data_IF_224774574368
#
_entry.id   IF_224774574368
#
_cell.length_a   1.000
_cell.length_b   1.000
_cell.length_c   1.000
_cell.angle_alpha   90.00
_cell.angle_beta   90.00
_cell.angle_gamma   90.00
#
_symmetry.space_group_name_H-M   'P 1'
#
loop_
_entity.id
_entity.type
_entity.pdbx_description
1 polymer ?
#
# COMPACT_ATOMS: atom_id res chain seq x y z
N UNK A 1 4.83 2.32 3.29
CA UNK A 1 3.74 2.30 2.33
C UNK A 1 1.98 2.14 3.05
N UNK A 2 1.26 2.23 2.20
CA UNK A 2 -0.46 1.80 3.35
C UNK A 2 -0.51 3.30 4.08
N UNK A 3 -0.16 4.13 3.06
CA UNK A 3 -0.68 5.95 3.99
C UNK A 3 -2.02 6.15 3.92
N UNK A 4 -2.81 5.65 2.67
CA UNK A 4 -4.10 5.84 2.70
C UNK A 4 -4.68 5.08 3.84
N UNK A 5 -4.34 3.61 3.95
CA UNK A 5 -4.98 2.63 5.05
C UNK A 5 -4.60 3.64 6.54
N UNK A 6 -3.70 4.21 6.83
CA UNK A 6 -3.99 5.04 7.93
C UNK A 6 -4.64 5.93 8.26
N UNK A 7 -4.84 6.71 7.03
CA UNK A 7 -6.09 7.99 6.92
C UNK A 7 -7.19 7.31 7.58
N UNK A 8 -7.41 6.52 6.43
CA UNK A 8 -8.49 5.77 6.16
C UNK A 8 -9.23 5.73 7.99
N UNK A 9 -8.38 4.74 8.44
CA UNK A 9 -8.44 4.35 9.50
C UNK A 9 -8.78 5.67 10.58
N UNK A 10 -7.63 6.60 10.31
CA UNK A 10 -8.18 7.86 11.07
C UNK A 10 -9.45 8.30 11.42
N UNK A 11 -9.88 8.54 10.30
CA UNK A 11 -11.45 8.98 9.63
C UNK A 11 -12.17 8.03 9.85
N UNK A 12 -12.19 6.64 10.29
CA UNK A 12 -12.92 5.95 10.54
C UNK A 12 -13.37 5.85 12.22
N UNK A 13 -12.20 6.04 12.73
CA UNK A 13 -12.18 6.58 14.29
C UNK A 13 -12.91 7.31 15.01
N UNK A 14 -12.70 8.72 13.81
CA UNK A 14 -13.71 9.62 14.51
C UNK A 14 -14.65 9.46 14.00
N UNK A 15 -15.06 8.65 12.88
CA UNK A 15 -16.90 8.89 12.62
C UNK A 15 -17.20 7.86 13.60
N UNK A 16 -16.55 6.81 14.40
CA UNK A 16 -17.01 5.92 15.53
C UNK A 16 -17.40 6.84 16.58
N UNK A 17 -16.05 7.53 16.82
CA UNK A 17 -16.18 8.58 18.10
C UNK A 17 -17.65 9.59 18.02
N UNK A 18 -17.47 10.10 16.77
CA UNK A 18 -19.13 11.09 16.60
C UNK A 18 -20.61 10.40 16.52
N UNK A 19 -20.28 9.54 15.87
CA UNK A 19 -21.55 8.81 15.34
C UNK A 19 -22.01 7.46 16.05
N UNK A 20 -21.08 6.99 16.60
CA UNK A 20 -21.38 5.51 17.31
C UNK A 20 -20.83 5.28 18.98
N UNK A 21 -20.57 6.83 19.51
CA UNK A 21 -20.34 6.27 21.10
C UNK A 21 -19.07 5.85 21.01
N UNK A 22 -18.00 5.68 20.07
CA UNK A 22 -16.59 5.18 20.42
C UNK A 22 -16.58 3.85 20.19
N UNK A 23 -17.73 3.22 20.04
CA UNK A 23 -17.71 1.46 19.53
C UNK A 23 -18.21 1.41 18.37
N UNK A 24 -17.48 0.11 17.83
CA UNK A 24 -17.46 0.29 16.13
C UNK A 24 -19.31 -0.37 16.32
N UNK A 25 -20.11 -0.39 15.13
CA UNK A 25 -21.53 -0.61 15.00
C UNK A 25 -21.38 -2.16 14.79
N UNK A 26 -22.04 -3.00 15.52
CA UNK A 26 -22.63 -4.57 15.33
C UNK A 26 -23.34 -4.64 14.17
N UNK A 27 -22.93 -4.32 13.18
CA UNK A 27 -23.85 -4.27 11.88
C UNK A 27 -23.14 -4.21 10.42
N UNK A 28 -23.87 -5.46 9.70
CA UNK A 28 -22.16 -5.30 8.60
C UNK A 28 -22.56 -4.39 7.69
N UNK A 29 -23.73 -3.66 7.23
CA UNK A 29 -23.95 -2.77 6.19
C UNK A 29 -23.84 -1.57 6.74
N UNK A 30 -23.50 -1.04 8.18
CA UNK A 30 -23.40 0.02 9.06
C UNK A 30 -21.73 -0.06 9.37
N UNK A 31 -20.84 -0.78 9.30
CA UNK A 31 -19.63 -1.34 9.04
C UNK A 31 -18.38 -1.00 7.61
N UNK A 32 -19.64 -1.15 6.34
CA UNK A 32 -19.34 -0.42 5.35
C UNK A 32 -19.08 0.79 5.06
N UNK A 33 -20.02 1.54 5.80
CA UNK A 33 -19.96 2.95 5.69
C UNK A 33 -18.98 3.86 5.95
N UNK A 34 -17.82 3.09 6.99
CA UNK A 34 -17.11 3.34 7.65
C UNK A 34 -15.54 3.61 6.43
N UNK A 35 -15.42 4.74 6.56
CA UNK A 35 -13.99 4.86 5.74
C UNK A 35 -12.74 4.21 5.94
N UNK A 36 -12.72 3.50 4.95
CA UNK A 36 -11.71 2.21 4.53
C UNK A 36 -11.79 0.61 4.77
N UNK A 37 -13.35 0.62 5.23
CA UNK A 37 -13.67 -0.97 5.30
C UNK A 37 -14.64 -1.13 4.14
N UNK A 38 -14.25 -2.40 3.47
CA UNK A 38 -15.15 -2.58 2.52
C UNK A 38 -15.66 -3.50 2.57
N UNK A 39 -16.27 -4.90 2.05
CA UNK A 39 -17.03 -6.22 2.33
C UNK A 39 -16.16 -7.20 3.21
N UNK A 40 -15.10 -7.33 2.68
CA UNK A 40 -13.73 -8.43 3.51
C UNK A 40 -14.15 -7.26 5.12
N UNK A 41 -13.57 -6.60 4.90
CA UNK A 41 -12.99 -5.86 6.40
C UNK A 41 -14.50 -6.01 7.48
N UNK A 42 -15.61 -5.60 6.72
CA UNK A 42 -16.76 -5.59 7.36
C UNK A 42 -17.44 -6.99 7.75
N UNK A 43 -17.07 -7.72 7.26
CA UNK A 43 -17.20 -9.17 7.16
C UNK A 43 -16.75 -9.89 8.53
N UNK A 44 -15.07 -9.63 8.15
CA UNK A 44 -14.33 -10.28 9.25
C UNK A 44 -14.49 -9.77 10.82
N UNK A 45 -15.11 -7.57 10.50
CA UNK A 45 -15.13 -7.64 11.96
C UNK A 45 -16.38 -8.21 12.85
N UNK A 46 -17.96 -8.17 11.60
CA UNK A 46 -18.73 -8.39 12.19
C UNK A 46 -18.84 -10.11 12.22
N UNK A 47 -18.33 -10.81 11.81
CA UNK A 47 -18.16 -12.48 11.76
C UNK A 47 -17.13 -12.46 13.43
N UNK A 48 -16.01 -12.07 13.47
CA UNK A 48 -14.92 -12.52 14.31
C UNK A 48 -15.41 -11.61 15.70
N UNK A 49 -15.88 -10.45 15.51
CA UNK A 49 -15.91 -9.73 16.71
C UNK A 49 -17.72 -9.61 17.33
N UNK A 50 -18.61 -10.28 16.74
CA UNK A 50 -19.74 -9.62 16.62
C UNK A 50 -20.67 -10.81 16.69
N UNK A 51 -20.32 -12.25 16.20
CA UNK A 51 -20.37 -13.31 15.65
C UNK A 51 -21.41 -13.23 14.71
N UNK A 52 -21.84 -12.23 13.91
CA UNK A 52 -22.52 -11.64 12.65
C UNK A 52 -22.80 -12.87 11.93
N UNK A 53 -23.82 -13.64 10.97
CA UNK A 53 -23.43 -14.46 10.13
C UNK A 53 -22.84 -13.23 8.75
N UNK A 54 -21.89 -12.76 8.30
CA UNK A 54 -21.50 -12.40 7.23
C UNK A 54 -19.86 -12.80 6.85
N UNK A 55 -19.80 -13.37 5.46
CA UNK A 55 -18.70 -13.48 4.75
C UNK A 55 -17.83 -12.71 4.68
N UNK A 56 -16.40 -13.08 4.97
CA UNK A 56 -15.29 -12.30 4.77
C UNK A 56 -14.58 -12.48 3.92
N UNK A 57 -14.86 -12.59 2.64
CA UNK A 57 -14.20 -13.06 0.87
C UNK A 57 -12.85 -12.14 0.37
N UNK A 58 -11.66 -13.05 1.29
CA UNK A 58 -10.17 -12.18 0.68
C UNK A 58 -9.96 -13.28 -0.41
N UNK A 59 -8.99 -13.06 -0.87
CA UNK A 59 -7.76 -13.32 -2.06
C UNK A 59 -8.22 -14.93 -1.43
N UNK A 60 -7.57 -15.33 -0.30
CA UNK A 60 -7.61 -16.15 0.29
C UNK A 60 -8.57 -17.35 0.00
N UNK A 61 -10.25 -16.77 0.18
CA UNK A 61 -11.36 -17.36 0.17
C UNK A 61 -11.79 -17.69 -1.20
N UNK A 62 -11.30 -16.52 -1.92
CA UNK A 62 -12.00 -16.64 -3.52
C UNK A 62 -11.08 -17.67 -3.90
N UNK A 63 -9.56 -18.11 -4.20
CA UNK A 63 -8.64 -19.94 -4.20
C UNK A 63 -9.51 -20.79 -3.99
N UNK A 64 -9.70 -20.67 -2.26
CA UNK A 64 -10.22 -21.92 -1.61
C UNK A 64 -11.37 -22.41 -2.11
N UNK A 65 -12.51 -21.66 -2.36
CA UNK A 65 -13.72 -21.88 -2.98
C UNK A 65 -13.46 -22.19 -4.47
N UNK A 66 -12.72 -21.04 -5.50
CA UNK A 66 -12.98 -21.70 -6.58
C UNK A 66 -11.81 -22.86 -6.87
N UNK A 67 -11.07 -23.29 -6.31
CA UNK A 67 -10.56 -24.83 -6.35
C UNK A 67 -11.63 -25.56 -6.30
N UNK A 68 -12.07 -25.21 -4.94
CA UNK A 68 -13.39 -26.68 -3.85
C UNK A 68 -14.18 -26.99 -5.59
N UNK A 69 -15.22 -25.71 -6.01
CA UNK A 69 -15.75 -26.20 -7.21
C UNK A 69 -15.20 -26.34 -8.42
N UNK A 70 -14.08 -25.81 -8.61
CA UNK A 70 -13.58 -25.95 -10.13
C UNK A 70 -14.36 -24.59 -10.91
N UNK A 71 -14.50 -24.03 -9.84
CA UNK A 71 -14.70 -22.34 -10.75
C UNK A 71 -13.81 -21.73 -11.27
N UNK A 72 -14.08 -21.19 -12.61
CA UNK A 72 -13.01 -20.82 -14.03
C UNK A 72 -13.42 -19.41 -14.22
N UNK A 73 -14.12 -18.53 -13.20
CA UNK A 73 -14.61 -17.67 -13.27
C UNK A 73 -13.30 -16.55 -12.64
N UNK A 74 -13.29 -15.50 -13.41
CA UNK A 74 -12.08 -14.46 -13.08
C UNK A 74 -12.10 -13.88 -11.79
N UNK A 75 -11.44 -14.21 -10.74
CA UNK A 75 -12.01 -13.52 -9.49
C UNK A 75 -11.12 -12.13 -9.24
N UNK A 76 -10.58 -11.74 -10.13
CA UNK A 76 -10.42 -9.94 -10.81
C UNK A 76 -11.66 -9.34 -10.64
N UNK A 77 -12.70 -9.87 -11.42
CA UNK A 77 -14.09 -9.24 -11.38
C UNK A 77 -15.04 -8.82 -10.00
N UNK A 78 -15.66 -7.71 -9.90
CA UNK A 78 -16.15 -7.25 -9.04
C UNK A 78 -17.23 -8.35 -8.31
N UNK A 79 -18.00 -8.37 -9.74
CA UNK A 79 -19.23 -9.48 -10.27
C UNK A 79 -19.17 -10.77 -9.17
N UNK A 80 -17.71 -11.06 -9.69
CA UNK A 80 -17.49 -12.79 -9.09
C UNK A 80 -17.21 -12.55 -7.69
N UNK A 81 -16.59 -11.45 -7.01
CA UNK A 81 -16.98 -11.62 -5.19
C UNK A 81 -18.09 -11.17 -4.77
N UNK A 82 -18.90 -10.50 -5.42
CA UNK A 82 -20.48 -10.39 -5.26
C UNK A 82 -21.09 -11.48 -4.98
N UNK A 83 -21.23 -12.56 -6.20
CA UNK A 83 -22.00 -13.21 -6.18
C UNK A 83 -20.87 -14.52 -5.38
N UNK A 84 -19.52 -14.43 -5.04
CA UNK A 84 -19.10 -15.66 -3.71
C UNK A 84 -19.34 -14.85 -2.34
N UNK A 85 -20.10 -13.42 -2.06
CA UNK A 85 -20.20 -13.41 -1.23
C UNK A 85 -21.52 -13.62 -0.70
N UNK A 86 -22.15 -13.62 -1.53
CA UNK A 86 -24.07 -14.25 -1.40
C UNK A 86 -23.79 -16.04 -0.99
N UNK A 87 -23.11 -16.43 -2.25
CA UNK A 87 -23.05 -18.03 -2.08
C UNK A 87 -22.85 -18.54 -0.37
N UNK A 88 -21.58 -17.55 0.06
CA UNK A 88 -21.04 -17.96 1.34
C UNK A 88 -22.33 -17.60 2.54
N UNK A 89 -22.33 -16.58 2.11
CA UNK A 89 -23.48 -16.26 2.80
C UNK A 89 -25.03 -17.28 3.54
N UNK A 90 -25.07 -18.18 2.30
CA UNK A 90 -26.31 -19.18 2.57
C UNK A 90 -25.58 -20.36 3.34
N UNK A 91 -24.05 -20.48 3.43
CA UNK A 91 -23.83 -21.80 3.95
C UNK A 91 -22.75 -21.17 5.15
N UNK A 92 -22.69 -20.38 5.48
CA UNK A 92 -22.27 -19.97 6.69
C UNK A 92 -23.18 -20.46 8.29
N UNK A 93 -22.57 -21.28 8.73
CA UNK A 93 -23.06 -22.02 9.90
C UNK A 93 -23.40 -21.07 11.35
N UNK A 94 -24.49 -21.16 11.73
CA UNK A 94 -25.27 -20.60 12.80
C UNK A 94 -24.32 -20.35 14.06
N UNK A 95 -24.19 -18.94 14.46
CA UNK A 95 -23.46 -18.96 15.83
C UNK A 95 -21.68 -19.55 15.85
N UNK A 96 -21.35 -19.83 14.20
CA UNK A 96 -19.79 -20.25 14.20
C UNK A 96 -19.30 -19.23 12.83
N UNK A 97 -19.70 -18.10 12.48
CA UNK A 97 -19.33 -17.53 11.32
C UNK A 97 -17.95 -16.86 11.41
N UNK A 98 -17.58 -16.41 12.70
CA UNK A 98 -16.09 -16.04 13.01
C UNK A 98 -15.12 -16.78 13.11
N UNK A 99 -15.00 -18.31 13.54
CA UNK A 99 -14.89 -19.67 13.35
C UNK A 99 -14.47 -20.15 11.89
N UNK A 100 -15.63 -20.12 10.97
CA UNK A 100 -15.83 -20.21 9.76
C UNK A 100 -15.12 -19.54 8.60
N UNK A 101 -14.81 -17.93 9.06
CA UNK A 101 -14.24 -16.80 7.91
C UNK A 101 -12.75 -17.45 8.43
N UNK A 102 -12.36 -17.74 9.25
CA UNK A 102 -10.41 -17.85 10.04
C UNK A 102 -10.45 -19.17 9.57
N UNK A 103 -10.88 -20.19 9.19
CA UNK A 103 -10.39 -21.73 8.67
C UNK A 103 -10.46 -21.45 7.35
N UNK A 104 -11.72 -20.75 6.72
CA UNK A 104 -11.19 -20.80 4.96
C UNK A 104 -9.68 -19.81 5.12
N UNK A 105 -9.55 -18.56 5.94
CA UNK A 105 -8.64 -17.80 5.47
C UNK A 105 -7.46 -18.66 5.79
N UNK A 106 -7.11 -18.85 6.81
CA UNK A 106 -5.86 -20.32 7.14
C UNK A 106 -5.68 -21.14 6.75
N UNK A 107 -6.68 -22.14 5.69
CA UNK A 107 -6.40 -23.24 4.93
C UNK A 107 -6.08 -22.17 3.41
N UNK A 108 -6.13 -21.45 3.29
CA UNK A 108 -6.02 -20.43 1.88
C UNK A 108 -4.45 -20.26 1.87
N UNK A 109 -4.00 -19.74 3.84
CA UNK A 109 -2.72 -19.24 3.71
C UNK A 109 -1.48 -20.50 3.73
N UNK A 110 -2.23 -21.57 4.83
CA UNK A 110 -1.59 -22.63 4.99
C UNK A 110 -1.26 -23.74 4.14
N UNK A 111 -2.19 -24.18 3.40
CA UNK A 111 -2.59 -25.40 2.68
C UNK A 111 -2.76 -25.31 1.76
N UNK A 112 -4.05 -24.47 0.93
CA UNK A 112 -4.58 -24.25 -0.11
C UNK A 112 -3.94 -23.24 -0.94
N UNK A 113 -2.13 -23.08 -0.68
CA UNK A 113 -1.70 -22.10 -0.97
C UNK A 113 -0.96 -21.22 -2.14
N UNK A 114 -0.77 -19.84 -3.04
CA UNK A 114 -1.08 -19.16 -4.14
C UNK A 114 0.10 -19.48 -4.92
N UNK A 115 1.15 -19.56 -4.21
CA UNK A 115 2.19 -20.17 -5.36
C UNK A 115 2.97 -21.65 -5.44
N UNK A 116 3.16 -22.27 -6.03
CA UNK A 116 3.50 -23.36 -5.76
C UNK A 116 2.88 -24.05 -5.68
N UNK A 117 2.97 -26.24 -5.99
CA UNK A 117 1.73 -26.66 -5.49
C UNK A 117 1.18 -26.59 -4.26
N UNK A 118 0.11 -26.69 -4.04
CA UNK A 118 -0.81 -27.54 -2.67
C UNK A 118 -0.54 -28.34 -2.02
N UNK A 119 -0.54 -28.12 -0.96
CA UNK A 119 -0.47 -29.37 0.34
C UNK A 119 -1.91 -30.04 0.19
N UNK A 120 -2.35 -30.48 -0.86
CA UNK A 120 -3.43 -31.28 -0.95
C UNK A 120 -3.84 -32.78 -0.51
N UNK A 121 -2.71 -33.35 0.20
CA UNK A 121 -2.56 -34.28 1.27
C UNK A 121 -3.26 -33.94 2.41
N UNK A 122 -2.99 -32.42 3.08
CA UNK A 122 -3.00 -32.09 4.37
C UNK A 122 -4.19 -31.66 3.87
N UNK A 123 -5.48 -31.61 2.88
CA UNK A 123 -6.42 -30.71 2.87
C UNK A 123 -7.38 -31.48 3.67
N UNK A 124 -8.62 -30.88 4.68
CA UNK A 124 -9.46 -31.11 4.93
C UNK A 124 -10.58 -31.61 3.66
N UNK A 125 -10.62 -30.98 2.90
CA UNK A 125 -11.34 -31.10 2.03
C UNK A 125 -10.51 -31.75 0.57
N UNK A 126 -9.59 -32.70 0.48
CA UNK A 126 -8.97 -33.28 -0.76
C UNK A 126 -10.07 -33.88 -1.29
N UNK A 127 -10.76 -34.97 -1.12
CA UNK A 127 -11.49 -35.98 -1.58
C UNK A 127 -13.07 -35.31 -2.35
N UNK A 128 -13.14 -33.88 -1.75
CA UNK A 128 -14.51 -33.32 -2.46
C UNK A 128 -14.09 -32.03 -3.01
N UNK A 129 -12.37 -31.85 -2.98
CA UNK A 129 -12.16 -30.59 -4.08
C UNK A 129 -12.03 -31.48 -5.92
N UNK A 130 -12.72 -30.24 -6.54
CA UNK A 130 -12.66 -30.89 -7.89
C UNK A 130 -12.12 -30.41 -8.52
N UNK A 131 -11.51 -29.22 -7.96
CA UNK A 131 -9.99 -28.75 -8.99
C UNK A 131 -8.96 -29.72 -8.81
N UNK A 132 -8.72 -30.50 -7.36
CA UNK A 132 -7.43 -31.44 -7.43
C UNK A 132 -8.26 -32.46 -8.30
N UNK A 133 -8.86 -33.22 -8.11
CA UNK A 133 -9.89 -34.43 -8.88
C UNK A 133 -9.63 -34.54 -10.01
N UNK A 134 -9.41 -33.44 -10.69
CA UNK A 134 -9.43 -32.75 -12.24
C UNK A 134 -7.90 -32.07 -12.76
N UNK A 135 -6.95 -32.25 -11.46
CA UNK A 135 -5.52 -31.50 -11.57
C UNK A 135 -5.83 -30.18 -12.10
N UNK A 136 -6.63 -29.58 -11.74
CA UNK A 136 -6.15 -28.15 -11.92
C UNK A 136 -6.51 -26.92 -11.28
N UNK A 137 -5.76 -27.23 -9.98
CA UNK A 137 -5.22 -26.34 -8.82
C UNK A 137 -4.23 -25.36 -9.25
N UNK A 138 -3.32 -25.67 -10.32
CA UNK A 138 -2.47 -24.81 -10.90
C UNK A 138 -2.82 -23.29 -11.95
N UNK A 139 -4.24 -24.23 -12.71
CA UNK A 139 -5.06 -23.57 -13.44
C UNK A 139 -5.91 -22.49 -12.16
N UNK A 140 -6.14 -22.92 -11.32
CA UNK A 140 -7.70 -22.07 -10.46
C UNK A 140 -7.12 -21.49 -9.68
N UNK A 141 -7.02 -20.42 -8.82
CA UNK A 141 -8.31 -19.61 -9.71
C UNK A 141 -7.41 -18.50 -11.07
N UNK A 142 -8.51 -18.64 -11.73
CA UNK A 142 -8.31 -17.63 -12.96
C UNK A 142 -8.39 -16.63 -12.34
N UNK A 143 -7.14 -15.27 -13.13
CA UNK A 143 -6.97 -14.02 -12.94
C UNK A 143 -6.85 -13.23 -13.92
N UNK A 144 -7.64 -12.29 -14.57
CA UNK A 144 -6.88 -11.90 -15.60
C UNK A 144 -5.46 -11.29 -15.65
N UNK A 145 -4.63 -10.85 -16.62
CA UNK A 145 -3.72 -10.36 -16.21
C UNK A 145 -3.95 -9.01 -15.85
N UNK A 146 -3.40 -8.08 -14.89
CA UNK A 146 -3.50 -6.85 -14.51
C UNK A 146 -3.23 -5.60 -15.61
N UNK A 147 -3.82 -4.38 -16.06
CA UNK A 147 -3.31 -3.69 -16.92
C UNK A 147 -1.38 -3.04 -16.58
N UNK A 148 -0.63 -3.00 -17.21
CA UNK A 148 0.47 -2.38 -17.26
C UNK A 148 0.38 -1.38 -16.70
N UNK A 149 1.46 -1.13 -15.42
CA UNK A 149 1.42 0.22 -14.60
C UNK A 149 2.08 1.64 -15.52
N UNK A 150 1.45 2.74 -15.34
CA UNK A 150 1.27 3.70 -16.17
C UNK A 150 2.79 4.31 -16.06
N UNK A 151 3.96 4.39 -16.89
CA UNK A 151 5.10 5.11 -16.18
C UNK A 151 4.98 6.02 -16.35
N UNK A 152 5.63 7.09 -15.40
CA UNK A 152 6.22 8.73 -15.10
C UNK A 152 7.39 8.90 -15.05
N UNK A 153 8.05 9.55 -16.32
CA UNK A 153 9.06 9.74 -15.91
C UNK A 153 9.35 11.32 -14.84
N UNK A 154 10.37 11.17 -14.37
CA UNK A 154 10.13 12.60 -12.61
C UNK A 154 11.81 12.98 -12.95
N UNK A 155 12.10 13.90 -13.11
CA UNK A 155 13.58 14.63 -12.34
C UNK A 155 13.21 15.11 -10.98
N UNK A 156 14.54 14.20 -9.89
CA UNK A 156 14.05 14.81 -8.34
C UNK A 156 15.56 15.23 -8.05
N UNK A 157 15.07 16.48 -7.23
CA UNK A 157 16.31 17.66 -6.78
C UNK A 157 17.03 17.41 -5.67
N UNK A 158 17.80 16.80 -5.27
CA UNK A 158 17.95 17.17 -3.89
C UNK A 158 18.38 18.25 -3.59
N UNK A 159 18.34 18.96 -3.64
CA UNK A 159 18.58 20.79 -3.40
C UNK A 159 19.20 21.26 -1.81
N UNK A 160 20.42 21.66 -1.94
CA UNK A 160 20.81 21.77 -0.31
C UNK A 160 22.19 22.93 -0.51
N UNK A 161 22.07 23.24 0.84
CA UNK A 161 23.45 24.69 1.35
C UNK A 161 24.51 23.89 2.06
N UNK A 162 24.66 22.43 2.28
CA UNK A 162 25.57 21.63 3.35
C UNK A 162 24.98 21.41 4.31
N UNK A 163 24.79 21.68 5.31
CA UNK A 163 23.55 20.55 6.16
C UNK A 163 22.09 20.10 5.60
N UNK A 164 21.48 21.43 5.43
CA UNK A 164 20.10 21.28 5.62
C UNK A 164 19.72 21.54 3.99
N UNK A 165 18.35 20.64 3.35
CA UNK A 165 17.83 20.71 2.06
C UNK A 165 16.49 21.22 2.24
N UNK A 166 15.90 21.23 0.89
CA UNK A 166 15.15 21.43 0.93
C UNK A 166 13.83 20.46 0.19
N UNK A 167 13.08 20.57 0.96
CA UNK A 167 11.75 19.88 1.24
C UNK A 167 10.40 20.70 0.21
N UNK A 168 9.60 20.22 -0.21
CA UNK A 168 8.06 20.46 -0.95
C UNK A 168 7.18 19.09 -0.30
N UNK A 169 6.03 19.76 0.53
CA UNK A 169 4.70 19.30 0.88
C UNK A 169 4.15 19.43 0.23
N UNK A 170 3.61 17.68 -1.09
CA UNK A 170 2.31 17.23 -1.77
C UNK A 170 1.42 17.91 -1.54
N UNK A 171 0.81 18.02 -2.40
CA UNK A 171 -0.89 18.27 -2.65
C UNK A 171 -1.60 17.43 -1.92
N UNK A 172 -3.01 17.65 -1.40
CA UNK A 172 -3.86 16.58 -0.42
C UNK A 172 -4.78 15.30 -1.21
N UNK A 173 -4.41 15.49 -2.39
CA UNK A 173 -5.02 14.59 -3.38
C UNK A 173 -3.55 13.94 -4.23
N UNK A 174 -4.09 12.44 -4.91
CA UNK A 174 -3.14 11.92 -5.40
C UNK A 174 -1.97 11.26 -4.74
N UNK A 175 -1.13 10.17 -5.46
CA UNK A 175 -0.04 9.40 -4.79
C UNK A 175 0.76 10.34 -4.29
N UNK A 176 0.79 10.10 -2.45
CA UNK A 176 1.88 10.22 -1.62
C UNK A 176 1.20 11.47 -0.97
N UNK A 177 0.20 11.87 -0.99
CA UNK A 177 -1.32 12.98 -0.72
C UNK A 177 -0.44 13.41 0.28
N UNK A 178 -0.20 14.99 0.76
CA UNK A 178 -0.11 15.22 1.68
C UNK A 178 1.36 14.98 2.80
N UNK A 179 2.41 14.30 2.25
CA UNK A 179 3.55 13.92 2.65
C UNK A 179 4.42 14.97 1.93
N UNK A 180 5.56 15.08 2.33
CA UNK A 180 6.74 15.40 2.20
C UNK A 180 8.22 15.16 1.05
N UNK A 181 8.28 15.48 0.32
CA UNK A 181 8.98 15.06 -1.04
C UNK A 181 10.24 15.87 -1.53
N UNK A 182 11.08 15.49 -1.98
CA UNK A 182 12.60 16.83 -2.52
C UNK A 182 11.54 17.27 -3.82
N UNK A 183 11.89 18.26 -4.19
CA UNK A 183 11.34 19.65 -5.62
C UNK A 183 11.43 17.88 -6.69
N UNK A 184 10.70 17.99 -7.38
CA UNK A 184 10.74 17.09 -8.57
C UNK A 184 9.47 17.76 -9.25
N UNK A 185 9.97 17.21 -10.84
CA UNK A 185 9.03 17.81 -11.87
C UNK A 185 8.33 16.54 -13.15
N UNK A 186 7.83 16.64 -13.91
CA UNK A 186 7.24 15.75 -14.61
C UNK A 186 8.42 15.78 -15.63
N UNK A 187 8.59 14.52 -16.18
CA UNK A 187 10.05 14.07 -17.56
C UNK A 187 11.46 14.10 -17.20
N UNK A 188 12.37 13.94 -18.07
CA UNK A 188 13.43 13.82 -17.91
C UNK A 188 14.54 15.39 -18.05
N UNK A 189 14.30 15.86 -17.17
CA UNK A 189 15.26 17.33 -17.35
C UNK A 189 16.75 17.15 -17.75
N UNK A 190 17.72 17.79 -18.53
CA UNK A 190 18.78 18.13 -18.45
C UNK A 190 19.24 18.97 -17.23
N UNK A 191 20.57 18.91 -17.29
CA UNK A 191 21.64 19.70 -16.07
C UNK A 191 21.20 21.72 -16.48
N UNK A 192 20.99 22.08 -17.65
CA UNK A 192 20.70 23.54 -18.23
C UNK A 192 19.17 23.60 -17.64
N UNK A 193 18.75 22.75 -17.67
CA UNK A 193 16.60 22.61 -17.55
C UNK A 193 16.60 22.65 -16.01
N UNK A 194 17.93 21.96 -14.86
CA UNK A 194 17.52 21.81 -13.55
C UNK A 194 18.44 23.23 -12.99
N UNK A 195 19.20 23.70 -13.94
CA UNK A 195 20.16 24.50 -12.91
C UNK A 195 18.85 25.79 -13.27
N UNK A 196 18.29 26.17 -14.45
CA UNK A 196 16.90 27.15 -14.44
C UNK A 196 15.72 26.88 -13.64
N UNK A 197 15.39 25.79 -13.75
CA UNK A 197 14.37 25.28 -12.59
C UNK A 197 14.61 25.98 -11.23
N UNK A 198 16.01 25.81 -10.90
CA UNK A 198 16.24 26.00 -9.36
C UNK A 198 16.72 27.85 -8.89
N UNK A 199 16.67 28.36 -10.37
CA UNK A 199 16.87 29.94 -10.38
C UNK A 199 15.57 30.17 -10.44
N UNK A 200 14.72 29.39 -10.93
CA UNK A 200 13.48 30.23 -10.80
C UNK A 200 12.62 30.29 -9.49
N UNK A 201 12.74 28.66 -8.75
CA UNK A 201 13.00 28.81 -7.08
C UNK A 201 13.31 29.96 -6.48
N UNK A 202 14.23 30.82 -6.73
CA UNK A 202 14.43 31.97 -6.52
C UNK A 202 15.64 31.25 -5.50
N UNK A 203 16.38 30.81 -5.96
CA UNK A 203 17.65 30.25 -5.51
C UNK A 203 18.76 29.93 -5.91
N UNK A 204 20.17 29.94 -5.28
CA UNK A 204 21.29 30.48 -5.96
C UNK A 204 22.30 28.82 -6.17
N UNK A 205 22.32 28.48 -7.75
CA UNK A 205 22.53 26.99 -7.74
C UNK A 205 24.14 27.65 -8.11
N UNK A 206 24.78 26.99 -7.16
CA UNK A 206 26.70 26.91 -7.16
C UNK A 206 27.37 25.52 -7.89
N UNK A 207 26.51 24.24 -7.46
CA UNK A 207 27.15 23.50 -8.37
C UNK A 207 25.96 21.82 -8.45
N UNK A 208 26.07 21.80 -9.49
CA UNK A 208 25.09 20.63 -9.87
C UNK A 208 25.93 19.02 -10.29
N UNK A 209 25.13 18.18 -9.68
CA UNK A 209 25.58 16.79 -10.27
C UNK A 209 25.17 15.93 -10.23
N UNK A 210 24.66 14.66 -11.72
CA UNK A 210 23.88 13.93 -11.75
C UNK A 210 23.60 12.97 -11.06
N UNK A 211 22.51 12.30 -10.50
CA UNK A 211 22.92 10.78 -9.58
C UNK A 211 22.38 9.65 -10.14
N UNK A 212 22.60 8.84 -9.53
CA UNK A 212 21.96 7.47 -10.22
C UNK A 212 20.12 7.14 -10.58
N UNK A 213 20.08 7.00 -11.61
CA UNK A 213 18.96 6.98 -12.26
C UNK A 213 18.02 5.71 -10.77
N UNK A 214 16.97 5.85 -10.81
CA UNK A 214 16.32 5.18 -9.48
C UNK A 214 14.39 5.07 -10.18
N UNK A 215 14.41 3.79 -9.35
CA UNK A 215 12.67 3.62 -9.68
C UNK A 215 12.02 2.89 -8.67
N UNK A 216 10.46 3.51 -8.14
CA UNK A 216 9.78 3.49 -7.48
C UNK A 216 8.63 2.74 -8.27
N UNK A 217 8.32 1.37 -7.45
CA UNK A 217 6.98 1.00 -8.41
C UNK A 217 5.61 0.77 -7.10
N UNK A 218 4.66 1.75 -7.74
CA UNK A 218 3.14 1.70 -7.18
C UNK A 218 2.24 0.75 -7.32
N UNK A 219 1.05 0.54 -6.57
CA UNK A 219 -0.01 -0.31 -7.69
C UNK A 219 -0.39 -0.42 -9.30
N UNK A 220 -0.39 0.73 -9.39
CA UNK A 220 -0.89 1.00 -10.58
C UNK A 220 -0.20 2.07 -11.54
N UNK A 221 1.12 2.92 -10.61
CA UNK A 221 2.25 3.54 -11.42
C UNK A 221 3.31 3.39 -11.25
N UNK A 222 4.13 3.44 -12.23
CA UNK A 222 5.56 3.46 -11.87
C UNK A 222 6.34 4.53 -11.89
N UNK A 223 7.49 5.04 -11.15
CA UNK A 223 7.99 5.96 -11.43
C UNK A 223 9.36 5.87 -11.89
N UNK A 224 9.70 6.62 -13.03
CA UNK A 224 10.80 6.24 -13.54
C UNK A 224 12.16 7.51 -13.38
N UNK A 225 13.35 7.80 -12.29
CA UNK A 225 13.27 8.78 -11.34
C UNK A 225 15.14 9.23 -12.10
N UNK A 226 15.22 10.34 -12.84
CA UNK A 226 16.44 10.71 -13.11
C UNK A 226 16.68 11.73 -11.69
N UNK A 227 17.68 11.99 -10.90
CA UNK A 227 18.12 12.42 -9.70
C UNK A 227 19.39 13.27 -10.35
N UNK A 228 19.53 14.85 -9.61
CA UNK A 228 20.24 15.71 -9.16
C UNK A 228 20.45 16.27 -8.08
N UNK A 229 21.48 16.11 -7.15
CA UNK A 229 22.24 17.05 -6.47
C UNK A 229 22.56 18.67 -7.01
N UNK A 230 21.91 19.58 -6.18
CA UNK A 230 21.91 21.00 -6.55
C UNK A 230 22.26 21.41 -5.12
N UNK A 231 24.03 22.19 -5.66
CA UNK A 231 24.39 22.93 -4.39
C UNK A 231 24.25 24.32 -4.47
N UNK A 232 23.31 25.02 -3.20
CA UNK A 232 22.85 26.48 -3.79
C UNK A 232 23.61 27.06 -2.80
N UNK A 233 23.73 28.63 -2.64
CA UNK A 233 24.39 29.42 -1.84
C UNK A 233 23.01 29.13 -0.52
N UNK A 234 23.87 29.91 0.77
CA UNK A 234 22.96 29.92 1.63
C UNK A 234 21.45 29.66 1.32
N UNK A 235 20.42 29.38 2.57
CA UNK A 235 18.76 29.12 2.31
C UNK A 235 18.49 29.78 3.55
N UNK A 236 18.74 31.48 3.75
CA UNK A 236 18.62 31.89 4.21
C UNK A 236 17.02 32.87 3.84
N UNK A 237 16.47 32.67 2.93
CA UNK A 237 15.10 33.00 3.19
C UNK A 237 13.91 32.03 2.92
N UNK A 238 13.17 31.96 3.90
CA UNK A 238 11.58 30.86 4.17
C UNK A 238 10.68 31.34 2.70
N UNK A 239 11.04 30.25 1.72
CA UNK A 239 9.82 30.53 0.66
C UNK A 239 8.55 29.65 0.64
N UNK A 240 7.52 30.19 0.14
CA UNK A 240 6.01 29.79 0.91
C UNK A 240 5.61 28.62 0.21
N UNK A 241 6.58 28.09 -0.70
CA UNK A 241 6.16 26.12 -0.81
C UNK A 241 7.34 25.56 -0.34
N UNK A 242 8.24 26.07 -0.43
CA UNK A 242 9.50 25.29 -0.06
C UNK A 242 9.96 25.17 1.78
N UNK A 243 10.55 23.87 2.46
CA UNK A 243 10.86 23.93 3.30
C UNK A 243 12.17 23.44 3.87
N UNK A 244 12.93 23.83 4.33
CA UNK A 244 14.49 24.41 4.82
C UNK A 244 15.01 23.20 5.77
N UNK A 245 14.83 21.65 5.47
CA UNK A 245 15.15 21.20 6.55
C UNK A 245 16.92 20.70 6.91
N UNK A 246 16.86 20.47 8.06
CA UNK A 246 17.56 19.80 9.03
C UNK A 246 17.69 17.97 8.99
N UNK A 247 18.70 17.20 8.83
CA UNK A 247 18.14 15.69 8.11
C UNK A 247 17.39 15.08 9.65
N UNK A 248 17.90 15.94 10.96
CA UNK A 248 17.24 15.16 12.09
C UNK A 248 15.89 15.40 11.98
N UNK A 249 15.08 16.76 11.49
CA UNK A 249 13.71 17.33 11.37
C UNK A 249 13.32 16.02 10.84
N UNK A 250 13.22 15.57 9.53
CA UNK A 250 12.86 14.24 9.26
C UNK A 250 12.38 13.10 9.80
N UNK A 251 12.94 12.55 10.66
CA UNK A 251 12.38 11.68 11.84
C UNK A 251 10.83 12.45 12.30
N UNK A 252 10.99 12.98 13.01
CA UNK A 252 9.76 13.79 13.58
C UNK A 252 8.71 14.64 13.21
N UNK A 253 9.18 15.35 12.23
CA UNK A 253 8.48 16.76 11.39
C UNK A 253 8.38 16.52 9.66
N UNK A 254 8.91 15.71 9.42
CA UNK A 254 9.22 16.02 8.07
C UNK A 254 9.28 14.80 7.13
N UNK A 255 9.12 13.76 7.44
CA UNK A 255 8.92 12.12 7.10
C UNK A 255 8.84 11.98 5.18
N UNK A 256 10.41 11.95 4.76
CA UNK A 256 10.18 11.15 3.29
C UNK A 256 10.01 10.17 3.15
N UNK A 257 8.95 9.80 2.17
CA UNK A 257 8.48 8.34 1.57
C UNK A 257 9.56 7.53 1.28
N UNK A 258 9.35 6.37 1.28
CA UNK A 258 10.27 5.23 0.68
C UNK A 258 10.53 5.19 -0.52
N UNK A 259 9.64 6.12 -1.76
CA UNK A 259 9.40 6.38 -2.94
C UNK A 259 11.09 6.96 -3.16
N UNK A 260 11.42 7.79 -2.25
CA UNK A 260 12.45 8.67 -2.42
C UNK A 260 13.97 8.20 -1.48
N UNK A 261 14.13 6.78 -1.50
CA UNK A 261 15.08 6.44 -0.44
C UNK A 261 16.13 6.43 -1.53
N UNK A 262 16.28 6.24 -2.79
CA UNK A 262 17.20 6.54 -3.53
C UNK A 262 18.41 7.54 -3.13
N UNK A 263 17.64 8.55 -3.05
CA UNK A 263 17.88 10.11 -2.94
C UNK A 263 18.35 10.69 -1.41
N UNK A 264 17.78 9.28 -0.37
CA UNK A 264 18.21 10.27 0.60
C UNK A 264 19.65 10.09 1.44
N UNK A 265 20.55 9.05 0.83
CA UNK A 265 21.69 9.32 1.36
C UNK A 265 22.58 10.22 0.41
N UNK A 266 22.52 10.98 -0.12
CA UNK A 266 22.81 12.64 -0.25
C UNK A 266 22.80 13.93 0.82
N UNK A 267 21.96 13.47 1.47
CA UNK A 267 21.07 14.04 2.79
C UNK A 267 21.61 13.72 4.14
N UNK A 268 22.77 12.41 3.97
CA UNK A 268 22.99 11.77 5.53
C UNK A 268 22.02 11.07 5.86
N UNK A 269 20.72 10.94 5.43
CA UNK A 269 19.59 10.31 5.83
C UNK A 269 19.46 9.22 5.45
N UNK A 270 19.16 7.82 6.01
CA UNK A 270 19.05 6.34 6.16
C UNK A 270 17.61 6.25 6.45
N UNK A 271 16.36 5.99 5.47
CA UNK A 271 15.60 6.07 5.95
C UNK A 271 15.06 4.44 5.93
N UNK A 272 15.10 4.18 7.35
CA UNK A 272 14.32 3.02 7.70
C UNK A 272 15.46 1.55 7.35
N UNK A 273 16.50 1.69 8.42
CA UNK A 273 17.37 0.56 8.15
C UNK A 273 16.73 -0.34 8.28
N UNK A 274 17.50 -1.51 7.34
CA UNK A 274 16.71 -2.87 7.66
C UNK A 274 17.38 -3.47 9.27
N UNK A 275 18.49 -2.81 9.84
CA UNK A 275 18.97 -2.76 11.03
C UNK A 275 18.11 -2.38 11.99
N UNK A 276 16.96 -1.32 11.77
CA UNK A 276 16.12 -1.10 13.18
C UNK A 276 15.30 -2.13 13.46
N UNK A 277 14.96 -2.58 12.01
CA UNK A 277 13.98 -4.47 12.08
C UNK A 277 14.63 -5.13 12.95
N UNK A 278 16.08 -5.75 12.71
CA UNK A 278 16.87 -6.68 13.13
C UNK A 278 16.68 -6.49 14.67
N UNK A 279 17.10 -5.20 15.53
CA UNK A 279 17.37 -5.15 16.23
C UNK A 279 15.96 -4.84 17.31
N UNK A 280 14.97 -4.70 16.70
CA UNK A 280 13.29 -4.93 17.31
C UNK A 280 13.14 -6.49 17.52
N UNK A 281 13.23 -7.03 16.60
CA UNK A 281 13.08 -8.58 16.88
C UNK A 281 14.72 -9.29 17.42
N UNK A 282 15.36 -8.50 17.93
CA UNK A 282 16.21 -9.06 19.20
C UNK A 282 15.94 -9.08 20.34
N UNK A 283 15.32 -8.12 20.82
CA UNK A 283 14.68 -7.70 21.94
C UNK A 283 12.69 -7.58 22.39
N UNK A 284 12.51 -8.84 21.29
CA UNK A 284 11.34 -9.80 21.62
C UNK A 284 11.46 -10.96 22.05
#
# INVERSE_FOLDING_TARGET
GYYNRVRNMQIAAQTVMEEYEGKLPADYEKLQTLKGIGHYTAGAIASIAYGIEAPAVDGNVLRVITRLTADESDISKQAVKTEMEKRLMQVIPKGRAGAYNQALMELGATVCVPNGEPLCSGCPWEKMCLAHQGNLTQRIPVKCKAKPRRIEEKTVLVIRDGERFVLRKRAKKGLLAGMYEFPNEPGVLDEKQVLALVEQLGLLPVRIEKLTDAKHIFSHVEWHMTGYVVRVAALEEEKKELLFVEPEETKEHYPIPAAFEAYTNYINLILGSKKARQDILKNC
#
